data_IF_478622509386
#
_entry.id   IF_478622509386
#
_cell.length_a   1.000
_cell.length_b   1.000
_cell.length_c   1.000
_cell.angle_alpha   90.00
_cell.angle_beta   90.00
_cell.angle_gamma   90.00
#
_symmetry.space_group_name_H-M   'P 1'
#
loop_
_entity.id
_entity.type
_entity.pdbx_description
1 polymer ?
#
# COMPACT_ATOMS: atom_id res chain seq x y z
N UNK A 1 -22.97 16.52 -19.08
CA UNK A 1 -22.56 16.13 -19.30
C UNK A 1 -22.14 14.84 -17.93
N UNK A 2 -22.60 13.39 -18.33
CA UNK A 2 -22.78 13.15 -17.21
C UNK A 2 -21.61 11.99 -17.50
N UNK A 3 -20.81 11.51 -16.40
CA UNK A 3 -19.85 10.47 -16.04
C UNK A 3 -20.62 9.08 -16.33
N UNK A 4 -19.40 8.14 -16.92
CA UNK A 4 -20.07 6.45 -16.91
C UNK A 4 -19.14 6.46 -15.90
N UNK A 5 -19.11 6.14 -14.84
CA UNK A 5 -18.25 5.50 -13.65
C UNK A 5 -18.77 3.71 -14.30
N UNK A 6 -18.06 3.00 -15.22
CA UNK A 6 -18.62 1.85 -14.98
C UNK A 6 -17.52 0.97 -13.57
N UNK A 7 -18.25 0.57 -13.06
CA UNK A 7 -17.29 -0.34 -11.46
C UNK A 7 -17.96 -2.04 -11.87
N UNK A 8 -16.74 -2.55 -11.88
CA UNK A 8 -17.22 -3.84 -11.51
C UNK A 8 -16.09 -4.48 -10.88
N UNK A 9 -17.15 -4.85 -9.99
CA UNK A 9 -16.28 -6.05 -8.85
C UNK A 9 -16.42 -7.22 -9.12
N UNK A 10 -15.18 -8.06 -8.94
CA UNK A 10 -15.13 -9.25 -9.25
C UNK A 10 -14.43 -10.16 -7.41
N UNK A 11 -15.25 -10.45 -6.85
CA UNK A 11 -15.03 -10.49 -5.24
C UNK A 11 -14.52 -11.94 -5.53
N UNK A 12 -13.56 -11.80 -4.80
CA UNK A 12 -12.27 -13.05 -4.00
C UNK A 12 -13.07 -14.21 -3.85
N UNK A 13 -12.59 -15.37 -4.53
CA UNK A 13 -13.16 -16.78 -4.15
C UNK A 13 -12.38 -16.83 -3.12
N UNK A 14 -12.86 -16.69 -1.72
CA UNK A 14 -13.06 -17.76 -1.07
C UNK A 14 -14.07 -18.34 -0.59
N UNK A 15 -13.10 -19.96 -0.56
CA UNK A 15 -14.12 -21.20 -0.86
C UNK A 15 -15.29 -21.46 0.06
N UNK A 16 -16.11 -20.61 0.79
CA UNK A 16 -16.90 -20.61 1.84
C UNK A 16 -18.31 -19.84 1.33
N UNK A 17 -18.57 -19.20 0.64
CA UNK A 17 -19.74 -18.71 0.36
C UNK A 17 -20.39 -19.03 -0.78
N UNK A 18 -21.95 -19.64 -0.90
CA UNK A 18 -22.10 -20.33 -2.16
C UNK A 18 -22.45 -19.19 -2.90
N UNK A 19 -22.19 -19.92 -4.82
CA UNK A 19 -22.02 -18.88 -5.49
C UNK A 19 -24.07 -18.87 -5.88
N UNK A 20 -24.95 -19.14 -5.08
CA UNK A 20 -26.43 -19.07 -5.53
C UNK A 20 -26.70 -17.71 -4.88
N UNK A 21 -25.97 -16.58 -3.91
CA UNK A 21 -27.66 -15.63 -3.43
C UNK A 21 -26.79 -14.69 -4.33
N UNK A 22 -25.41 -14.77 -5.29
CA UNK A 22 -24.96 -13.44 -6.30
C UNK A 22 -25.83 -13.53 -7.84
N UNK A 23 -26.25 -14.71 -7.81
CA UNK A 23 -26.90 -15.04 -9.32
C UNK A 23 -28.28 -14.48 -9.40
N UNK A 24 -29.04 -14.50 -8.60
CA UNK A 24 -30.37 -13.99 -8.06
C UNK A 24 -30.51 -12.22 -8.30
N UNK A 25 -29.41 -11.81 -8.48
CA UNK A 25 -29.72 -10.59 -7.91
C UNK A 25 -29.56 -9.36 -9.88
N UNK A 26 -28.58 -10.55 -10.99
CA UNK A 26 -28.45 -9.89 -11.88
C UNK A 26 -29.44 -10.88 -13.26
N UNK A 27 -30.68 -11.45 -12.72
CA UNK A 27 -31.43 -11.94 -13.45
C UNK A 27 -32.72 -11.39 -13.45
N UNK A 28 -32.89 -9.86 -12.75
CA UNK A 28 -34.47 -8.84 -13.19
C UNK A 28 -33.72 -8.25 -14.72
N UNK A 29 -34.59 -8.92 -15.96
CA UNK A 29 -35.04 -8.48 -16.83
C UNK A 29 -35.34 -6.82 -17.22
N UNK A 30 -34.82 -5.69 -17.23
CA UNK A 30 -35.27 -4.90 -18.35
C UNK A 30 -34.49 -4.42 -19.36
N UNK A 31 -34.43 -4.15 -20.62
CA UNK A 31 -34.47 -3.72 -22.41
C UNK A 31 -33.52 -2.33 -22.00
N UNK A 32 -32.42 -2.06 -22.34
CA UNK A 32 -32.29 -0.74 -22.88
C UNK A 32 -33.24 0.04 -23.46
N UNK A 33 -32.86 1.43 -23.65
CA UNK A 33 -32.60 2.19 -24.32
C UNK A 33 -31.68 3.40 -24.11
N UNK A 34 -30.81 3.08 -24.31
CA UNK A 34 -29.51 4.15 -24.33
C UNK A 34 -29.99 5.19 -25.83
N UNK A 35 -30.37 6.76 -25.06
CA UNK A 35 -30.97 7.60 -26.31
C UNK A 35 -29.44 8.39 -26.17
N UNK A 36 -28.99 8.85 -27.15
CA UNK A 36 -27.97 9.81 -27.12
C UNK A 36 -28.36 11.33 -27.31
N UNK A 37 -27.86 12.24 -26.47
CA UNK A 37 -28.21 13.28 -26.36
C UNK A 37 -26.88 14.13 -26.67
N UNK A 38 -26.19 14.68 -27.32
CA UNK A 38 -25.56 15.28 -27.85
C UNK A 38 -26.15 16.94 -27.85
N UNK A 39 -25.28 17.87 -27.30
CA UNK A 39 -25.62 19.29 -27.31
C UNK A 39 -26.04 19.93 -26.42
N UNK A 40 -25.40 20.63 -25.79
CA UNK A 40 -25.55 22.38 -25.49
C UNK A 40 -26.22 22.64 -23.61
N UNK A 41 -25.34 23.44 -23.16
CA UNK A 41 -25.42 24.64 -22.36
C UNK A 41 -24.25 24.70 -21.28
N UNK A 42 -23.12 25.30 -21.23
CA UNK A 42 -22.38 25.85 -20.59
C UNK A 42 -23.46 27.33 -19.77
N UNK A 43 -23.57 26.69 -18.59
CA UNK A 43 -23.41 28.16 -17.39
C UNK A 43 -22.74 27.56 -16.31
N UNK A 44 -21.62 28.70 -15.78
CA UNK A 44 -20.62 28.83 -15.27
C UNK A 44 -21.05 28.98 -13.75
N UNK A 45 -20.52 28.27 -12.78
CA UNK A 45 -20.29 28.79 -11.30
C UNK A 45 -18.76 28.65 -10.89
N UNK A 46 -18.88 29.76 -10.84
CA UNK A 46 -17.53 30.25 -10.46
C UNK A 46 -16.93 29.80 -9.26
N UNK A 47 -15.81 29.14 -8.88
CA UNK A 47 -15.23 28.70 -7.57
C UNK A 47 -13.82 29.29 -8.60
N UNK A 48 -13.18 30.76 -7.39
CA UNK A 48 -12.15 31.16 -7.96
C UNK A 48 -10.86 30.00 -7.31
N UNK A 49 -10.80 29.63 -9.48
CA UNK A 49 -8.91 29.11 -9.05
C UNK A 49 -8.04 30.32 -9.65
N UNK A 50 -7.09 30.52 -8.86
CA UNK A 50 -5.54 31.41 -9.52
C UNK A 50 -5.60 30.73 -11.12
N UNK A 51 -5.47 31.56 -11.80
CA UNK A 51 -4.99 31.40 -13.32
C UNK A 51 -3.83 31.10 -13.37
N UNK A 52 -3.47 29.99 -14.56
CA UNK A 52 -2.57 29.83 -14.75
C UNK A 52 -1.56 28.32 -13.36
N UNK A 53 -2.32 27.13 -14.09
CA UNK A 53 -1.71 26.04 -13.90
C UNK A 53 -0.79 26.44 -14.99
N UNK A 54 0.12 26.52 -15.24
CA UNK A 54 1.17 25.25 -16.76
C UNK A 54 0.88 24.22 -16.07
N UNK A 55 0.49 23.88 -17.45
CA UNK A 55 0.29 21.92 -18.28
C UNK A 55 2.06 21.81 -17.98
N UNK A 56 2.53 21.41 -16.48
CA UNK A 56 2.98 20.78 -16.16
C UNK A 56 3.26 19.81 -16.99
N UNK A 57 4.74 18.92 -17.65
CA UNK A 57 4.65 18.13 -18.46
C UNK A 57 4.19 16.97 -17.71
N UNK A 58 3.14 16.31 -18.71
CA UNK A 58 2.62 14.37 -18.08
C UNK A 58 4.00 13.95 -17.42
N UNK A 59 3.99 13.32 -16.02
CA UNK A 59 5.17 12.52 -15.90
C UNK A 59 5.47 11.59 -16.67
N UNK A 60 6.90 11.98 -16.97
CA UNK A 60 7.93 10.53 -17.75
C UNK A 60 7.95 9.82 -16.93
N UNK A 61 6.86 8.88 -16.92
CA UNK A 61 6.44 7.70 -16.18
C UNK A 61 7.71 6.50 -17.01
N UNK A 62 8.56 6.46 -15.76
CA UNK A 62 10.22 6.01 -15.79
C UNK A 62 9.63 4.57 -16.44
N UNK A 63 10.41 4.07 -17.30
CA UNK A 63 10.44 2.67 -17.34
C UNK A 63 10.95 2.37 -16.69
N UNK A 64 10.85 1.20 -15.48
CA UNK A 64 11.65 0.91 -14.80
C UNK A 64 12.67 -0.01 -15.60
N UNK A 65 13.59 -0.18 -15.22
CA UNK A 65 15.10 -0.88 -15.93
C UNK A 65 14.61 -2.33 -15.78
N UNK A 66 14.60 -2.84 -17.23
CA UNK A 66 14.04 -4.38 -16.83
C UNK A 66 15.35 -5.19 -16.22
N UNK A 67 14.53 -5.76 -15.37
CA UNK A 67 15.89 -6.84 -14.50
C UNK A 67 15.66 -6.78 -13.01
N UNK A 68 14.73 -5.16 -13.07
CA UNK A 68 14.81 -5.31 -11.07
C UNK A 68 13.42 -5.16 -10.34
N UNK A 69 13.08 -6.03 -9.37
CA UNK A 69 12.23 -6.23 -8.45
C UNK A 69 11.63 -4.25 -8.05
N UNK A 70 10.32 -3.54 -8.38
CA UNK A 70 9.82 -2.59 -7.63
C UNK A 70 9.38 -2.61 -5.86
N UNK A 71 9.77 -1.93 -5.27
CA UNK A 71 9.88 -1.63 -4.13
C UNK A 71 8.22 -0.71 -4.17
N UNK A 72 7.16 -1.41 -3.08
CA UNK A 72 5.78 -0.94 -3.44
C UNK A 72 5.80 0.98 -3.05
N UNK A 73 7.23 1.30 -2.48
CA UNK A 73 7.57 2.85 -1.57
C UNK A 73 7.44 3.72 -3.22
N UNK A 74 8.37 2.82 -4.29
CA UNK A 74 8.36 3.47 -5.19
C UNK A 74 7.75 3.90 -6.11
N UNK A 75 6.47 3.31 -6.04
CA UNK A 75 5.28 3.57 -6.85
C UNK A 75 4.68 4.84 -6.41
N UNK A 76 4.59 5.92 -7.40
CA UNK A 76 3.86 7.21 -7.20
C UNK A 76 1.72 6.65 -7.24
N UNK A 77 1.57 6.02 -5.85
CA UNK A 77 0.21 6.03 -5.34
C UNK A 77 -0.67 7.17 -5.80
N UNK A 78 -0.22 8.57 -5.50
CA UNK A 78 -0.65 9.68 -5.45
C UNK A 78 -1.27 10.26 -6.77
N UNK A 79 0.08 9.83 -8.03
CA UNK A 79 0.17 10.29 -9.45
C UNK A 79 -0.57 9.33 -9.82
N UNK A 80 -1.22 7.99 -9.60
CA UNK A 80 -2.09 6.97 -10.27
C UNK A 80 -3.70 7.19 -9.27
N UNK A 81 -3.32 7.70 -8.46
CA UNK A 81 -5.13 8.10 -7.87
C UNK A 81 -5.99 9.33 -9.03
N UNK A 82 -4.56 10.13 -9.29
CA UNK A 82 -4.92 11.30 -10.07
C UNK A 82 -5.84 10.92 -11.67
N UNK A 83 -5.70 9.57 -12.03
CA UNK A 83 -5.62 9.27 -13.33
C UNK A 83 -7.35 8.80 -13.00
N UNK A 84 -8.05 9.49 -13.99
CA UNK A 84 -9.42 8.71 -13.98
C UNK A 84 -10.14 9.80 -15.85
N UNK A 85 -10.93 8.94 -15.87
CA UNK A 85 -11.26 9.50 -17.35
C UNK A 85 -12.75 8.66 -17.36
N UNK A 86 -13.52 9.22 -18.09
CA UNK A 86 -15.10 8.63 -18.33
C UNK A 86 -15.53 7.95 -18.84
N UNK A 87 -15.04 7.93 -20.13
CA UNK A 87 -14.91 7.72 -20.99
C UNK A 87 -13.76 6.18 -21.49
N UNK A 88 -13.06 6.34 -20.52
CA UNK A 88 -12.02 4.98 -21.03
C UNK A 88 -12.42 4.21 -19.84
N UNK A 89 -11.86 2.74 -20.03
CA UNK A 89 -11.60 1.45 -19.36
C UNK A 89 -10.56 1.26 -18.61
N UNK A 90 -10.07 1.14 -16.87
CA UNK A 90 -8.55 0.64 -16.77
C UNK A 90 -8.91 -0.83 -16.43
N UNK A 91 -7.87 -1.16 -16.50
CA UNK A 91 -7.69 -2.94 -16.53
C UNK A 91 -6.66 -2.91 -15.33
N UNK A 92 -6.95 -3.25 -14.20
CA UNK A 92 -6.21 -3.50 -13.02
C UNK A 92 -6.41 -5.23 -13.16
N UNK A 93 -5.03 -5.69 -13.18
CA UNK A 93 -4.53 -6.89 -12.57
C UNK A 93 -3.22 -7.13 -11.67
N UNK A 94 -3.81 -7.96 -10.88
CA UNK A 94 -2.75 -8.33 -9.62
C UNK A 94 -2.47 -9.68 -9.42
N UNK A 95 -1.68 -10.62 -9.78
CA UNK A 95 -1.30 -12.18 -10.30
C UNK A 95 -0.10 -12.35 -9.25
N UNK A 96 -0.32 -13.36 -9.03
CA UNK A 96 0.85 -14.55 -8.31
C UNK A 96 1.52 -14.97 -9.53
N UNK A 97 3.21 -14.67 -9.51
CA UNK A 97 3.99 -14.55 -10.23
C UNK A 97 5.52 -15.54 -9.95
N UNK A 98 5.69 -16.35 -8.54
CA UNK A 98 6.50 -16.86 -7.81
C UNK A 98 7.08 -18.36 -8.42
N UNK A 99 6.37 -19.01 -8.90
CA UNK A 99 6.87 -20.08 -9.52
C UNK A 99 6.19 -20.43 -11.08
N UNK A 100 6.18 -20.97 -11.74
CA UNK A 100 5.35 -21.43 -13.27
C UNK A 100 4.69 -21.74 -12.56
N UNK A 101 3.68 -22.52 -12.10
CA UNK A 101 2.36 -22.91 -11.79
C UNK A 101 1.41 -21.77 -11.13
N UNK A 102 2.17 -20.89 -9.91
CA UNK A 102 2.02 -19.55 -9.94
C UNK A 102 1.41 -18.96 -11.36
N UNK A 103 2.11 -18.71 -12.33
CA UNK A 103 2.03 -18.56 -13.48
C UNK A 103 0.55 -18.72 -13.87
N UNK A 104 0.96 -20.06 -14.30
CA UNK A 104 -0.31 -20.87 -15.26
C UNK A 104 -1.88 -20.92 -14.62
N UNK A 105 -1.63 -20.71 -13.09
CA UNK A 105 -3.30 -20.58 -12.50
C UNK A 105 -3.68 -19.48 -12.46
N UNK A 106 -2.59 -18.57 -12.33
CA UNK A 106 -2.89 -16.39 -12.43
C UNK A 106 -3.52 -16.35 -14.38
N UNK A 107 -2.98 -17.16 -15.14
CA UNK A 107 -3.33 -17.02 -16.15
C UNK A 107 -4.40 -17.61 -16.62
N UNK A 108 -4.70 -18.80 -16.11
CA UNK A 108 -6.38 -19.51 -15.93
C UNK A 108 -7.15 -18.34 -15.62
N UNK A 109 -7.47 -17.99 -14.13
CA UNK A 109 -7.82 -17.27 -13.22
C UNK A 109 -8.37 -15.56 -14.59
N UNK A 110 -6.88 -15.18 -14.91
CA UNK A 110 -7.30 -14.04 -15.34
C UNK A 110 -8.42 -13.97 -16.80
N UNK A 111 -7.85 -15.37 -17.42
CA UNK A 111 -8.49 -15.87 -18.45
C UNK A 111 -10.11 -16.30 -18.29
N UNK A 112 -10.90 -16.59 -17.35
CA UNK A 112 -11.61 -16.40 -17.11
C UNK A 112 -12.48 -15.81 -16.31
N UNK A 113 -11.85 -14.55 -15.71
CA UNK A 113 -12.33 -13.40 -14.98
C UNK A 113 -12.37 -12.55 -16.72
N UNK A 114 -11.65 -12.35 -17.66
CA UNK A 114 -11.33 -11.58 -19.38
C UNK A 114 -13.08 -12.32 -19.74
N UNK A 115 -13.16 -13.58 -20.01
CA UNK A 115 -14.51 -14.07 -20.35
C UNK A 115 -15.56 -13.67 -19.82
N UNK A 116 -15.60 -13.13 -18.53
CA UNK A 116 -16.98 -13.16 -17.88
C UNK A 116 -17.36 -12.10 -17.85
N UNK A 117 -16.31 -10.70 -17.83
CA UNK A 117 -16.29 -9.16 -18.21
C UNK A 117 -16.85 -9.08 -19.53
N UNK A 118 -16.46 -9.52 -20.54
CA UNK A 118 -16.64 -9.34 -21.78
C UNK A 118 -18.24 -9.60 -22.27
N UNK A 119 -18.59 -10.64 -21.47
CA UNK A 119 -20.20 -10.72 -21.03
C UNK A 119 -21.06 -9.92 -20.79
N UNK A 120 -20.61 -9.26 -19.83
CA UNK A 120 -21.69 -8.40 -19.16
C UNK A 120 -20.78 -7.13 -19.65
N UNK A 121 -20.13 -6.60 -20.03
CA UNK A 121 -19.69 -5.33 -20.76
C UNK A 121 -20.83 -4.72 -22.14
N UNK A 122 -21.53 -3.85 -22.12
CA UNK A 122 -22.05 -2.96 -22.77
C UNK A 122 -21.49 -3.55 -24.35
N UNK A 123 -21.99 -3.36 -25.27
CA UNK A 123 -21.51 -3.29 -26.45
C UNK A 123 -20.28 -2.80 -27.08
N UNK A 124 -20.34 -1.23 -26.85
CA UNK A 124 -19.82 -0.05 -26.80
C UNK A 124 -18.46 -0.05 -26.33
N UNK A 125 -18.21 -0.98 -25.29
CA UNK A 125 -16.80 -1.19 -24.51
C UNK A 125 -16.37 -2.15 -24.93
N UNK A 126 -16.83 -3.25 -25.55
CA UNK A 126 -15.93 -4.26 -25.39
C UNK A 126 -14.70 -4.50 -26.37
N UNK A 127 -14.67 -3.13 -27.49
CA UNK A 127 -13.82 -2.97 -28.18
C UNK A 127 -12.62 -2.60 -27.80
N UNK A 128 -12.90 -1.06 -27.03
CA UNK A 128 -12.16 -1.02 -25.84
C UNK A 128 -11.70 -1.92 -24.90
N UNK A 129 -12.38 -2.86 -24.36
CA UNK A 129 -11.61 -3.79 -23.55
C UNK A 129 -10.76 -4.73 -23.91
N UNK A 130 -11.28 -5.42 -25.48
CA UNK A 130 -10.32 -5.70 -26.19
C UNK A 130 -8.94 -5.73 -26.79
N UNK A 131 -9.04 -4.30 -26.67
CA UNK A 131 -7.77 -3.60 -27.12
C UNK A 131 -6.93 -3.45 -25.59
N UNK A 132 -7.53 -2.91 -24.53
CA UNK A 132 -6.64 -3.31 -23.37
C UNK A 132 -6.01 -4.34 -22.76
N UNK A 133 -7.05 -5.40 -23.53
CA UNK A 133 -6.55 -6.90 -22.44
C UNK A 133 -5.29 -7.48 -23.54
N UNK A 134 -5.69 -6.79 -25.04
CA UNK A 134 -3.98 -7.03 -25.97
C UNK A 134 -2.75 -6.22 -25.39
N UNK A 135 -3.23 -5.42 -25.03
CA UNK A 135 -1.86 -4.48 -24.47
C UNK A 135 -1.14 -4.91 -23.69
N UNK A 136 -2.19 -5.72 -22.21
CA UNK A 136 -2.05 -6.03 -20.93
C UNK A 136 -1.30 -7.91 -21.24
N UNK A 137 -1.61 -8.21 -22.21
CA UNK A 137 -1.18 -9.68 -22.47
C UNK A 137 0.35 -10.00 -22.86
N UNK A 138 1.34 -9.36 -23.40
CA UNK A 138 2.84 -9.60 -23.51
C UNK A 138 3.00 -9.65 -21.78
N UNK A 139 3.04 -8.40 -21.22
CA UNK A 139 2.87 -8.66 -19.61
C UNK A 139 2.48 -9.71 -19.02
N UNK A 140 0.95 -10.25 -19.19
CA UNK A 140 0.49 -11.39 -18.60
C UNK A 140 1.05 -12.53 -18.92
N UNK A 141 1.93 -12.98 -20.38
CA UNK A 141 2.24 -14.20 -20.00
C UNK A 141 4.02 -13.77 -20.15
N UNK A 142 4.53 -12.86 -19.90
CA UNK A 142 6.33 -13.04 -20.10
C UNK A 142 6.81 -13.61 -18.59
N UNK A 143 7.94 -14.37 -18.77
CA UNK A 143 8.28 -15.53 -17.51
C UNK A 143 8.34 -14.34 -16.40
N UNK A 144 8.43 -15.26 -14.90
CA UNK A 144 8.41 -14.38 -14.21
C UNK A 144 10.12 -14.32 -14.02
N UNK A 145 10.47 -13.08 -13.07
CA UNK A 145 11.82 -12.69 -12.83
C UNK A 145 12.15 -13.30 -11.18
N UNK A 146 13.53 -13.39 -11.44
CA UNK A 146 14.29 -14.11 -9.59
C UNK A 146 13.67 -12.97 -8.87
N UNK A 147 12.88 -13.92 -7.31
CA UNK A 147 12.32 -13.35 -6.47
C UNK A 147 11.20 -12.48 -6.64
N UNK A 148 10.38 -12.59 -8.33
CA UNK A 148 9.21 -11.96 -8.22
C UNK A 148 7.95 -13.07 -7.68
N UNK A 149 7.22 -12.31 -6.90
CA UNK A 149 6.20 -13.32 -6.56
C UNK A 149 4.84 -12.33 -6.72
N UNK A 150 4.69 -11.49 -6.96
CA UNK A 150 3.16 -10.65 -7.40
C UNK A 150 3.80 -10.07 -8.66
N UNK A 151 3.11 -10.01 -9.56
CA UNK A 151 2.96 -8.73 -11.03
C UNK A 151 1.65 -8.21 -10.76
N UNK A 152 1.79 -6.93 -11.07
CA UNK A 152 0.72 -6.16 -10.99
C UNK A 152 0.64 -5.20 -12.76
N UNK A 153 -0.15 -5.06 -13.06
CA UNK A 153 -0.63 -4.61 -14.51
C UNK A 153 -1.40 -3.16 -14.19
N UNK A 154 -1.55 -2.43 -14.65
CA UNK A 154 -2.56 -1.36 -14.52
C UNK A 154 -2.25 -1.15 -16.06
N UNK A 155 -3.44 -1.26 -17.07
CA UNK A 155 -3.24 -1.15 -18.68
C UNK A 155 -4.63 -0.15 -18.56
N UNK A 156 -5.06 0.51 -20.03
CA UNK A 156 -5.72 1.23 -20.29
C UNK A 156 -5.22 1.56 -22.29
N UNK A 157 -6.44 1.30 -22.98
CA UNK A 157 -5.95 1.37 -24.58
C UNK A 157 -6.33 2.99 -24.55
N UNK A 158 -6.38 3.65 -24.61
CA UNK A 158 -6.50 5.37 -23.94
C UNK A 158 -4.70 5.16 -23.93
N UNK A 159 -4.67 6.52 -24.64
CA UNK A 159 -2.85 6.83 -24.73
C UNK A 159 -1.91 5.67 -24.49
N UNK A 160 -2.22 4.55 -24.52
CA UNK A 160 -1.37 3.61 -24.54
C UNK A 160 -0.37 3.30 -22.64
N UNK A 161 -1.70 3.63 -22.27
CA UNK A 161 -1.44 3.19 -20.58
C UNK A 161 -0.82 1.68 -20.59
N UNK A 162 0.41 1.58 -20.20
CA UNK A 162 0.46 0.37 -19.63
C UNK A 162 1.77 0.21 -18.53
N UNK A 163 1.29 0.30 -17.38
CA UNK A 163 2.79 0.04 -15.73
C UNK A 163 2.67 -1.61 -15.59
N UNK A 164 3.83 -2.00 -15.39
CA UNK A 164 4.39 -3.28 -14.56
C UNK A 164 4.97 -3.38 -13.75
N UNK A 165 4.58 -3.36 -12.80
CA UNK A 165 5.42 -3.57 -11.24
C UNK A 165 5.47 -5.27 -11.10
N UNK A 166 6.97 -5.46 -10.84
CA UNK A 166 7.54 -6.91 -10.50
C UNK A 166 7.69 -6.62 -8.91
N UNK A 167 7.06 -7.12 -8.21
CA UNK A 167 7.66 -6.99 -6.59
C UNK A 167 7.67 -8.80 -6.02
N UNK A 168 8.53 -8.14 -4.88
CA UNK A 168 8.97 -9.27 -4.10
C UNK A 168 7.88 -9.88 -2.72
N UNK A 169 6.64 -9.10 -3.03
CA UNK A 169 5.31 -9.32 -1.94
C UNK A 169 3.96 -10.10 -2.54
N UNK A 170 2.99 -10.49 -1.90
CA UNK A 170 2.55 -11.25 -2.26
C UNK A 170 0.93 -10.46 -1.97
N UNK A 171 -0.21 -10.57 -2.79
CA UNK A 171 -1.23 -10.32 -2.38
C UNK A 171 -2.35 -12.00 -3.16
N UNK A 172 -4.19 -11.59 -2.93
CA UNK A 172 -4.34 -11.67 -3.25
C UNK A 172 -4.57 -12.00 -4.87
N UNK A 173 -4.98 -12.59 -5.85
CA UNK A 173 -4.97 -12.58 -7.09
C UNK A 173 -6.80 -12.15 -7.37
N UNK A 174 -6.62 -10.56 -8.32
CA UNK A 174 -7.80 -10.08 -8.41
C UNK A 174 -7.66 -9.48 -10.02
N UNK A 175 -8.66 -9.31 -10.69
CA UNK A 175 -8.57 -8.81 -11.46
C UNK A 175 -10.21 -7.76 -11.86
N UNK A 176 -9.52 -6.18 -12.00
CA UNK A 176 -10.53 -5.17 -11.90
C UNK A 176 -10.91 -4.31 -13.13
N UNK A 177 -11.70 -3.76 -13.54
CA UNK A 177 -12.42 -3.09 -14.77
C UNK A 177 -12.98 -2.07 -14.15
N UNK A 178 -12.41 -0.77 -14.25
CA UNK A 178 -12.61 0.56 -13.50
C UNK A 178 -12.66 1.62 -15.04
N UNK A 179 -12.94 2.68 -14.20
CA UNK A 179 -12.79 4.29 -15.22
C UNK A 179 -11.69 4.70 -14.26
N UNK A 180 -10.47 4.32 -13.67
CA UNK A 180 -9.50 4.69 -12.79
C UNK A 180 -8.23 3.00 -12.41
N UNK A 181 -7.32 3.02 -11.98
CA UNK A 181 -6.59 2.19 -12.25
C UNK A 181 -6.56 1.79 -10.78
N UNK A 182 -7.47 0.39 -10.07
CA UNK A 182 -7.59 -0.21 -8.94
C UNK A 182 -6.75 0.04 -7.95
N UNK A 183 -6.05 1.05 -6.85
CA UNK A 183 -5.22 0.61 -5.64
C UNK A 183 -5.18 0.39 -4.41
N UNK A 184 -6.43 0.31 -4.08
CA UNK A 184 -6.23 -0.66 -2.30
C UNK A 184 -5.55 -1.48 -2.13
N UNK A 185 -4.85 -2.74 -3.30
CA UNK A 185 -4.24 -3.55 -2.62
C UNK A 185 -2.67 -3.21 -2.74
N UNK A 186 -2.01 -2.17 -3.91
CA UNK A 186 -0.75 -1.71 -3.54
C UNK A 186 -0.70 -0.49 -2.67
N UNK A 187 -1.96 0.07 -2.04
CA UNK A 187 -1.87 1.19 -0.92
C UNK A 187 -2.10 -0.21 0.38
N UNK A 188 -2.45 -1.01 0.32
CA UNK A 188 -1.64 -1.95 1.73
C UNK A 188 -0.77 -2.39 1.73
N UNK A 189 -0.50 -2.74 0.77
CA UNK A 189 1.19 -3.49 0.59
C UNK A 189 2.09 -2.36 0.78
N UNK A 190 1.45 -1.25 0.69
CA UNK A 190 2.82 -0.02 0.80
C UNK A 190 2.59 0.48 2.60
N UNK A 191 1.69 0.23 2.83
CA UNK A 191 1.07 0.15 4.57
C UNK A 191 1.61 -0.79 5.44
N UNK A 192 1.65 -2.09 5.32
CA UNK A 192 2.38 -3.37 5.63
C UNK A 192 3.83 -3.36 5.14
N UNK A 193 4.50 -3.29 4.31
CA UNK A 193 5.94 -3.21 3.81
C UNK A 193 6.51 -1.94 3.61
N UNK A 194 6.39 -0.91 4.40
CA UNK A 194 7.20 0.42 4.72
C UNK A 194 9.07 -0.13 5.07
N UNK A 195 9.67 0.55 3.91
CA UNK A 195 11.07 0.79 3.98
C UNK A 195 11.37 1.12 5.45
N UNK A 196 12.77 -0.13 5.97
CA UNK A 196 13.05 0.43 7.05
C UNK A 196 15.00 -0.28 6.93
N UNK A 197 15.52 0.41 8.01
CA UNK A 197 17.03 -0.08 8.14
C UNK A 197 17.17 -1.27 9.02
N UNK A 198 18.16 -1.98 8.55
CA UNK A 198 18.30 -3.17 9.59
C UNK A 198 20.52 -3.06 9.81
N UNK A 199 20.31 -2.61 10.85
CA UNK A 199 21.88 -2.60 11.52
C UNK A 199 22.48 -3.95 12.49
N UNK A 200 23.27 -4.75 11.47
CA UNK A 200 23.54 -5.92 12.10
C UNK A 200 25.42 -5.58 13.06
N UNK A 201 25.20 -5.77 13.93
CA UNK A 201 26.47 -5.42 14.82
C UNK A 201 26.62 -6.23 15.87
N UNK A 202 28.04 -6.31 15.74
CA UNK A 202 28.71 -7.11 17.17
C UNK A 202 29.39 -6.17 18.26
N UNK A 203 30.31 -6.00 19.02
CA UNK A 203 31.17 -5.52 19.37
C UNK A 203 32.40 -4.88 18.41
N UNK A 204 32.80 -5.69 17.51
CA UNK A 204 33.72 -5.14 16.55
C UNK A 204 33.43 -5.02 14.90
N UNK A 205 32.19 -5.25 14.58
CA UNK A 205 31.60 -5.24 13.42
C UNK A 205 30.34 -4.43 13.53
N UNK A 206 30.17 -3.69 12.42
CA UNK A 206 28.27 -3.17 12.06
C UNK A 206 28.19 -3.26 10.28
N UNK A 207 27.03 -3.86 9.78
CA UNK A 207 27.02 -4.01 8.80
C UNK A 207 25.16 -3.14 9.02
N UNK A 208 25.13 -2.12 7.74
CA UNK A 208 23.80 -1.75 7.72
C UNK A 208 23.20 -2.37 6.25
N UNK A 209 22.19 -2.48 6.21
CA UNK A 209 21.39 -3.01 4.99
C UNK A 209 20.13 -1.97 5.29
N UNK A 210 19.23 -1.86 4.38
CA UNK A 210 18.16 -1.06 4.00
C UNK A 210 16.88 -2.30 3.11
N UNK A 211 16.03 -2.73 4.02
CA UNK A 211 14.86 -3.41 3.33
C UNK A 211 13.90 -2.94 2.80
N UNK A 212 13.57 -2.86 1.50
CA UNK A 212 12.62 -2.27 0.69
C UNK A 212 11.81 -3.52 0.13
N UNK A 213 10.26 -3.56 0.42
CA UNK A 213 9.46 -4.71 -0.05
C UNK A 213 9.77 -6.30 0.02
N UNK A 214 10.66 -6.53 0.91
CA UNK A 214 11.90 -7.51 0.94
C UNK A 214 12.55 -7.95 0.58
N UNK A 215 13.10 -6.47 -0.26
CA UNK A 215 14.43 -6.66 -1.04
C UNK A 215 15.58 -6.21 0.08
N UNK A 216 16.58 -6.66 0.13
CA UNK A 216 17.51 -6.30 1.30
C UNK A 216 18.80 -5.78 0.60
N UNK A 217 19.26 -4.53 0.77
CA UNK A 217 20.58 -4.29 0.18
C UNK A 217 21.54 -3.88 1.42
N UNK A 218 22.81 -4.10 0.88
CA UNK A 218 24.14 -3.48 2.01
C UNK A 218 24.61 -2.29 1.72
N UNK A 219 23.95 -1.44 2.43
CA UNK A 219 24.26 0.01 2.40
C UNK A 219 25.98 0.41 2.70
N UNK A 220 26.78 -0.67 3.73
CA UNK A 220 27.78 -0.30 3.97
C UNK A 220 27.92 -0.90 5.61
N UNK A 221 29.53 -0.64 6.01
CA UNK A 221 29.57 -1.60 7.46
C UNK A 221 30.98 -0.66 7.56
N UNK A 222 31.36 -0.48 9.11
CA UNK A 222 32.17 -0.62 9.63
C UNK A 222 33.14 -1.47 10.34
N UNK A 223 34.58 -1.56 10.69
CA UNK A 223 34.80 -2.64 11.60
C UNK A 223 36.16 -1.85 12.03
N UNK A 224 35.98 -2.58 13.33
CA UNK A 224 37.47 -2.25 14.82
C UNK A 224 38.38 -3.44 14.66
N UNK A 225 39.52 -3.51 15.10
CA UNK A 225 40.11 -4.67 15.21
C UNK A 225 40.53 -4.75 16.82
N UNK A 226 40.07 -5.35 17.61
CA UNK A 226 40.26 -5.31 18.97
C UNK A 226 41.43 -6.70 19.51
N UNK A 227 42.43 -5.95 20.24
CA UNK A 227 43.34 -6.62 21.15
C UNK A 227 43.22 -8.53 21.52
N UNK A 228 43.37 -9.00 21.12
CA UNK A 228 43.33 -10.72 21.24
C UNK A 228 43.91 -10.85 22.83
N UNK A 229 42.82 -11.36 23.84
CA UNK A 229 43.11 -11.68 25.06
C UNK A 229 44.37 -12.05 25.79
N UNK A 230 45.50 -11.99 25.68
CA UNK A 230 46.00 -12.77 26.66
C UNK A 230 46.13 -13.17 27.81
N UNK A 231 46.03 -14.35 27.61
CA UNK A 231 46.05 -15.50 28.74
C UNK A 231 46.84 -15.04 30.20
N UNK A 232 47.67 -14.23 30.02
CA UNK A 232 48.49 -14.14 31.15
C UNK A 232 47.75 -13.07 32.42
N UNK A 233 47.50 -13.45 33.53
CA UNK A 233 47.00 -12.86 34.33
C UNK A 233 47.76 -11.73 35.34
N UNK A 234 46.73 -10.71 35.85
CA UNK A 234 47.53 -9.97 36.72
C UNK A 234 47.21 -8.39 36.61
N UNK A 235 47.97 -7.47 37.03
CA UNK A 235 47.02 -5.91 36.80
C UNK A 235 47.37 -5.74 35.46
N UNK A 236 48.35 -6.17 34.17
CA UNK A 236 47.68 -6.10 32.94
C UNK A 236 46.66 -6.65 32.54
N UNK A 237 46.00 -7.45 33.09
CA UNK A 237 44.74 -7.67 32.85
C UNK A 237 43.24 -6.86 32.77
N UNK A 238 43.30 -6.04 33.91
CA UNK A 238 42.93 -5.00 33.99
C UNK A 238 43.02 -3.86 33.39
N UNK A 239 43.95 -3.47 33.21
CA UNK A 239 44.28 -2.48 32.35
C UNK A 239 43.82 -2.63 30.53
N UNK A 240 43.90 -4.02 30.32
CA UNK A 240 43.74 -4.45 28.79
C UNK A 240 41.80 -4.53 29.13
N UNK A 241 41.39 -4.83 29.62
CA UNK A 241 40.16 -4.85 29.95
C UNK A 241 39.47 -3.61 30.15
N UNK A 242 40.20 -2.95 30.41
CA UNK A 242 39.48 -1.48 30.02
C UNK A 242 40.02 -0.56 29.04
N UNK A 243 40.85 -0.42 28.27
CA UNK A 243 41.24 -0.13 26.95
C UNK A 243 40.10 -1.28 25.87
N UNK A 244 40.08 -2.16 25.98
CA UNK A 244 39.29 -3.27 25.36
C UNK A 244 37.74 -2.55 25.37
N UNK A 245 37.18 -2.21 26.73
CA UNK A 245 35.78 -1.71 26.74
C UNK A 245 35.91 -0.38 26.53
N UNK A 246 36.85 0.41 26.76
CA UNK A 246 36.94 1.99 25.39
C UNK A 246 37.02 1.99 24.44
N UNK A 247 37.39 0.35 23.77
CA UNK A 247 37.55 0.93 22.20
C UNK A 247 36.33 0.30 21.58
N UNK A 248 35.66 -0.72 22.22
CA UNK A 248 33.81 -0.86 22.13
C UNK A 248 33.06 0.18 22.22
N UNK A 249 33.36 0.86 23.11
CA UNK A 249 32.51 2.50 23.18
C UNK A 249 32.75 3.42 22.37
N UNK A 250 33.94 2.80 22.09
CA UNK A 250 34.36 4.99 20.79
C UNK A 250 33.99 4.02 19.46
N UNK A 251 33.53 2.92 19.58
CA UNK A 251 33.20 1.75 17.96
C UNK A 251 31.22 1.90 18.56
N UNK A 252 30.82 1.94 19.36
CA UNK A 252 29.13 1.90 19.40
C UNK A 252 29.51 3.43 19.32
N UNK A 253 29.55 4.10 19.84
CA UNK A 253 29.18 5.84 19.45
C UNK A 253 29.81 6.13 17.83
N UNK A 254 30.86 5.93 17.38
CA UNK A 254 30.93 5.80 15.38
C UNK A 254 29.79 5.76 15.26
N UNK A 255 29.50 4.09 15.41
CA UNK A 255 28.40 3.95 14.50
C UNK A 255 27.21 4.40 14.62
N UNK A 256 26.94 4.71 16.11
CA UNK A 256 25.39 5.71 16.65
C UNK A 256 25.45 7.26 15.63
N UNK A 257 26.40 7.67 16.09
CA UNK A 257 26.81 8.84 14.93
C UNK A 257 26.74 8.49 13.17
N UNK A 258 27.57 7.49 13.01
CA UNK A 258 27.25 7.32 11.27
C UNK A 258 25.64 7.37 11.31
N UNK A 259 24.73 5.94 12.22
CA UNK A 259 23.20 5.98 11.82
C UNK A 259 22.54 7.47 11.80
N UNK A 260 22.69 8.47 13.03
CA UNK A 260 21.97 9.64 12.84
C UNK A 260 22.23 10.27 11.85
N UNK A 261 23.35 10.39 11.22
CA UNK A 261 23.67 11.04 10.00
C UNK A 261 23.05 10.58 8.26
N UNK A 262 22.44 8.95 8.97
CA UNK A 262 22.19 8.87 7.36
C UNK A 262 20.63 9.53 6.79
N UNK A 263 21.10 10.52 5.89
CA UNK A 263 20.17 11.16 4.94
C UNK A 263 18.65 10.43 4.80
N UNK A 264 18.79 9.08 4.69
CA UNK A 264 17.30 8.54 4.48
C UNK A 264 16.61 7.89 5.81
N UNK A 265 17.13 8.08 6.90
CA UNK A 265 16.75 7.23 7.99
C UNK A 265 14.94 8.39 8.27
N UNK A 266 15.10 9.18 7.72
CA UNK A 266 13.78 9.89 7.97
C UNK A 266 12.82 9.70 7.10
N UNK A 267 12.81 9.33 5.76
CA UNK A 267 12.01 8.38 4.73
C UNK A 267 11.41 7.27 5.57
N UNK A 268 12.23 6.65 6.24
CA UNK A 268 11.93 5.19 6.65
C UNK A 268 11.55 4.56 8.21
N UNK A 269 10.62 3.45 7.73
CA UNK A 269 9.51 3.38 8.80
C UNK A 269 10.58 3.38 10.14
N UNK A 270 11.61 3.18 10.25
CA UNK A 270 13.05 2.78 11.49
C UNK A 270 13.85 1.81 10.98
N UNK A 271 14.32 1.64 12.20
CA UNK A 271 15.88 0.60 12.49
C UNK A 271 15.26 -0.36 13.15
N UNK A 272 16.45 -1.94 12.86
CA UNK A 272 16.06 -3.32 13.22
C UNK A 272 17.52 -2.89 13.03
N UNK A 273 17.92 -3.42 15.15
CA UNK A 273 19.40 -3.61 15.58
C UNK A 273 19.26 -5.23 15.78
N UNK A 274 20.47 -5.62 15.22
CA UNK A 274 20.41 -7.15 14.81
C UNK A 274 21.93 -7.36 15.65
N UNK A 275 21.88 -8.63 16.11
CA UNK A 275 23.46 -9.21 16.04
C UNK A 275 23.28 -9.75 17.54
N UNK A 276 24.49 -10.62 18.04
CA UNK A 276 25.17 -11.26 18.92
C UNK A 276 25.30 -10.49 20.11
N UNK A 277 24.80 -11.03 21.42
CA UNK A 277 25.00 -10.67 22.89
C UNK A 277 24.38 -8.94 23.03
N UNK A 278 25.64 -8.46 24.13
CA UNK A 278 24.88 -7.08 24.53
C UNK A 278 25.05 -6.00 23.78
N UNK A 279 25.98 -6.03 22.37
CA UNK A 279 26.62 -4.74 21.54
C UNK A 279 25.00 -4.15 20.61
N UNK A 280 24.06 -4.50 21.02
CA UNK A 280 23.02 -3.48 20.23
C UNK A 280 21.93 -2.74 21.15
N UNK A 281 22.18 -3.43 22.81
CA UNK A 281 21.54 -2.67 23.88
C UNK A 281 22.68 -1.57 24.25
N UNK A 282 23.73 -1.86 24.47
CA UNK A 282 24.75 -0.55 24.24
C UNK A 282 24.60 0.62 23.45
N UNK A 283 24.55 0.08 21.70
CA UNK A 283 24.19 1.24 21.08
C UNK A 283 23.21 1.72 20.83
N UNK A 284 22.11 1.10 21.39
CA UNK A 284 20.46 1.57 21.89
C UNK A 284 20.62 2.86 22.86
N UNK A 285 21.42 2.51 23.86
CA UNK A 285 21.80 3.54 24.72
C UNK A 285 22.25 4.58 24.14
N UNK A 286 23.40 4.57 23.40
CA UNK A 286 24.07 6.27 22.70
C UNK A 286 23.59 6.46 21.51
N UNK A 287 22.44 6.59 21.07
CA UNK A 287 21.84 6.33 19.83
C UNK A 287 20.92 7.66 20.75
N UNK A 288 20.54 8.88 19.38
CA UNK A 288 20.19 9.83 19.82
C UNK A 288 18.36 9.57 20.31
N UNK A 289 17.57 10.04 20.92
CA UNK A 289 16.71 10.01 21.30
C UNK A 289 15.87 9.69 20.10
N UNK A 290 15.90 10.75 19.44
CA UNK A 290 14.99 10.82 17.36
C UNK A 290 15.61 9.00 16.57
N UNK A 291 16.63 9.14 16.71
CA UNK A 291 16.64 7.52 16.11
C UNK A 291 15.98 6.40 17.13
N UNK A 292 16.75 6.56 18.62
CA UNK A 292 16.44 5.40 19.46
C UNK A 292 14.46 5.39 19.11
N UNK A 293 13.47 6.36 18.97
CA UNK A 293 12.07 6.27 18.98
C UNK A 293 11.81 5.58 18.01
N UNK A 294 12.65 5.38 17.06
CA UNK A 294 12.63 4.71 15.81
C UNK A 294 12.85 3.37 15.48
N UNK A 295 13.54 3.02 16.30
CA UNK A 295 13.73 1.34 16.66
C UNK A 295 13.08 0.48 16.77
N UNK A 296 12.55 -0.11 16.18
CA UNK A 296 11.44 -1.31 15.48
C UNK A 296 11.76 -2.56 16.57
N UNK A 297 12.40 -2.97 17.13
CA UNK A 297 13.24 -4.18 17.79
C UNK A 297 14.80 -4.41 17.75
N UNK A 298 14.38 -5.53 18.57
CA UNK A 298 16.35 -5.96 18.87
C UNK A 298 16.02 -7.30 18.03
N UNK A 299 16.70 -8.02 17.30
CA UNK A 299 16.71 -9.50 16.93
C UNK A 299 18.26 -9.75 17.13
N UNK A 300 17.96 -11.20 18.05
CA UNK A 300 19.01 -12.31 18.36
C UNK A 300 19.70 -13.00 17.37
N UNK A 301 20.70 -12.35 16.52
CA UNK A 301 21.02 -13.70 15.36
C UNK A 301 22.61 -13.24 14.89
N UNK A 302 23.35 -14.21 14.87
CA UNK A 302 24.89 -14.72 14.45
C UNK A 302 25.31 -13.28 13.71
N UNK A 303 26.36 -12.53 13.47
CA UNK A 303 27.39 -11.42 12.78
C UNK A 303 26.88 -12.56 11.42
N UNK A 304 27.06 -13.82 11.33
CA UNK A 304 26.43 -14.85 9.70
C UNK A 304 25.87 -15.05 9.22
N UNK A 305 25.15 -14.36 9.90
CA UNK A 305 23.62 -15.21 9.09
C UNK A 305 23.82 -14.28 7.66
N UNK A 306 23.06 -15.05 6.61
CA UNK A 306 22.74 -14.52 5.38
C UNK A 306 21.72 -13.46 5.50
N UNK A 307 22.35 -12.93 3.98
CA UNK A 307 20.97 -11.60 3.69
C UNK A 307 19.72 -11.89 3.67
N UNK A 308 19.27 -12.66 3.21
CA UNK A 308 18.32 -13.18 2.98
C UNK A 308 17.33 -13.84 3.95
N UNK A 309 18.03 -14.50 5.32
CA UNK A 309 17.56 -14.88 6.38
C UNK A 309 17.19 -13.69 7.22
N UNK A 310 18.14 -12.72 7.42
CA UNK A 310 18.03 -11.48 7.81
C UNK A 310 17.22 -10.89 7.92
N UNK A 311 16.61 -10.81 6.54
CA UNK A 311 15.55 -9.88 5.97
C UNK A 311 14.63 -10.32 6.35
N UNK A 312 14.10 -11.60 5.81
CA UNK A 312 13.14 -12.45 6.64
C UNK A 312 12.67 -12.07 8.13
N UNK A 313 13.48 -12.06 8.86
CA UNK A 313 13.20 -12.03 10.48
C UNK A 313 12.95 -10.87 10.53
N UNK A 314 13.78 -9.90 9.98
CA UNK A 314 13.36 -8.19 9.88
C UNK A 314 11.86 -8.22 9.25
N UNK A 315 11.44 -8.25 8.35
CA UNK A 315 10.22 -8.16 8.01
C UNK A 315 9.39 -8.67 9.34
N UNK A 316 9.12 -9.74 9.15
CA UNK A 316 8.79 -10.33 10.35
C UNK A 316 8.51 -9.26 11.73
N UNK A 317 9.70 -8.74 12.41
CA UNK A 317 9.49 -8.07 13.50
C UNK A 317 9.17 -6.32 13.12
N UNK A 318 9.35 -6.08 11.59
CA UNK A 318 8.84 -4.84 11.20
C UNK A 318 7.23 -5.13 10.98
N UNK A 319 6.67 -5.87 10.27
CA UNK A 319 5.48 -6.17 10.36
C UNK A 319 4.42 -6.29 12.07
N UNK A 320 5.48 -6.68 12.64
CA UNK A 320 4.55 -7.02 14.24
C UNK A 320 4.77 -6.15 14.75
N UNK A 321 5.76 -5.06 14.65
CA UNK A 321 5.80 -3.91 14.85
C UNK A 321 4.01 -3.16 14.65
N UNK A 322 4.31 -2.88 13.69
CA UNK A 322 3.53 -2.31 12.30
C UNK A 322 1.63 -2.63 12.71
N UNK A 323 1.73 -4.04 12.83
CA UNK A 323 0.37 -4.60 13.91
C UNK A 323 0.15 -3.97 15.17
N UNK A 324 1.20 -3.79 16.01
CA UNK A 324 1.11 -3.35 17.15
C UNK A 324 0.81 -1.56 17.37
N UNK A 325 1.26 -0.83 16.17
CA UNK A 325 0.93 0.72 16.25
C UNK A 325 -0.19 0.90 15.26
N UNK A 326 -0.45 -0.17 14.19
CA UNK A 326 -2.60 0.06 13.94
C UNK A 326 -3.07 -0.32 14.76
N UNK A 327 -2.65 -1.39 15.46
CA UNK A 327 -3.66 -1.75 17.00
C UNK A 327 -4.01 -0.58 18.25
N UNK A 328 -3.10 -0.07 18.49
CA UNK A 328 -3.20 1.76 19.60
C UNK A 328 -3.74 2.58 18.53
N UNK A 329 -3.83 2.76 16.72
CA UNK A 329 -4.43 3.86 16.61
C UNK A 329 -5.72 3.27 16.47
N UNK A 330 -6.37 1.87 16.07
CA UNK A 330 -8.04 1.48 16.56
C UNK A 330 -8.38 1.53 18.32
N UNK A 331 -7.06 1.61 19.03
CA UNK A 331 -7.65 1.92 20.46
C UNK A 331 -7.56 3.32 20.71
N UNK A 332 -7.16 4.17 20.50
CA UNK A 332 -7.22 5.57 20.08
C UNK A 332 -8.32 6.23 19.83
N UNK A 333 -8.81 5.94 18.53
CA UNK A 333 -10.02 5.70 17.86
C UNK A 333 -11.39 5.78 18.55
N UNK A 334 -11.11 4.43 19.24
CA UNK A 334 -11.98 4.23 20.18
C UNK A 334 -12.40 5.02 21.79
N UNK A 335 -11.13 4.98 22.04
CA UNK A 335 -11.40 6.03 23.59
C UNK A 335 -11.51 7.06 22.76
N UNK A 336 -11.15 7.95 22.05
CA UNK A 336 -12.02 9.34 21.08
C UNK A 336 -13.52 9.19 20.83
N UNK A 337 -13.85 8.16 20.21
CA UNK A 337 -15.42 8.51 19.99
C UNK A 337 -16.15 7.91 21.47
N UNK A 338 -15.73 6.73 22.54
CA UNK A 338 -16.24 6.75 23.48
C UNK A 338 -16.13 8.18 24.72
N UNK A 339 -15.29 9.42 24.50
CA UNK A 339 -15.19 10.47 25.00
C UNK A 339 -15.89 11.62 24.17
N UNK A 340 -16.24 11.48 23.04
CA UNK A 340 -16.36 12.72 22.15
C UNK A 340 -15.94 13.26 22.41
N UNK A 341 -14.85 12.76 21.46
CA UNK A 341 -13.25 14.05 21.33
C UNK A 341 -13.64 13.55 19.73
N UNK A 342 -11.83 14.58 19.16
CA UNK A 342 -11.80 14.87 17.83
C UNK A 342 -12.06 12.89 16.88
N UNK A 343 -12.89 12.80 16.42
CA UNK A 343 -12.88 11.77 16.06
C UNK A 343 -14.38 11.43 15.01
N UNK A 344 -14.27 10.57 14.13
CA UNK A 344 -15.44 10.33 13.22
C UNK A 344 -15.69 8.90 12.93
N UNK A 345 -16.76 8.31 12.83
CA UNK A 345 -16.87 6.68 12.84
C UNK A 345 -18.58 6.43 11.74
N UNK A 346 -17.87 5.42 11.21
CA UNK A 346 -18.79 4.89 10.07
C UNK A 346 -18.94 5.97 8.85
N UNK A 347 -19.23 5.21 7.99
CA UNK A 347 -19.11 5.62 6.15
C UNK A 347 -19.71 7.17 5.98
N UNK A 348 -20.91 7.77 6.52
CA UNK A 348 -21.14 9.10 6.10
C UNK A 348 -20.12 9.78 7.16
N UNK A 349 -20.34 10.26 8.66
CA UNK A 349 -19.51 10.99 9.12
C UNK A 349 -17.47 10.83 8.77
N UNK A 350 -17.43 10.06 8.26
CA UNK A 350 -15.72 9.88 7.66
C UNK A 350 -15.77 10.49 6.64
N UNK A 351 -16.84 10.17 5.69
CA UNK A 351 -17.11 10.97 4.51
C UNK A 351 -17.31 12.36 4.17
N UNK A 352 -17.82 13.23 5.15
CA UNK A 352 -18.21 14.41 5.47
C UNK A 352 -16.87 14.94 5.98
N UNK A 353 -16.08 14.40 7.09
CA UNK A 353 -15.09 14.53 7.12
C UNK A 353 -13.65 14.72 6.40
N UNK A 354 -13.33 13.50 5.83
CA UNK A 354 -12.78 13.80 4.34
C UNK A 354 -12.70 14.42 3.36
N UNK A 355 -14.47 15.00 3.04
CA UNK A 355 -14.64 15.93 2.04
C UNK A 355 -13.87 17.70 2.96
N UNK A 356 -14.18 17.75 3.83
CA UNK A 356 -13.86 18.72 4.37
C UNK A 356 -12.43 19.03 4.93
N UNK A 357 -11.62 18.11 4.45
CA UNK A 357 -10.13 17.84 4.79
C UNK A 357 -9.83 17.96 6.25
N UNK A 358 -10.87 17.41 7.77
CA UNK A 358 -10.56 17.18 8.57
C UNK A 358 -9.89 16.08 9.30
N UNK A 359 -9.83 15.27 8.52
CA UNK A 359 -9.43 13.46 9.44
C UNK A 359 -7.99 14.20 9.08
N UNK A 360 -7.20 13.88 9.87
CA UNK A 360 -5.90 13.42 9.84
C UNK A 360 -5.07 12.13 9.80
N UNK A 361 -6.01 11.14 10.15
CA UNK A 361 -5.82 9.78 10.45
C UNK A 361 -7.15 8.81 9.98
N UNK A 362 -7.28 8.35 8.35
CA UNK A 362 -8.34 7.00 8.45
C UNK A 362 -7.42 5.87 8.74
N UNK A 363 -8.70 5.45 9.68
CA UNK A 363 -8.53 4.17 9.85
C UNK A 363 -9.38 3.47 9.39
N UNK A 364 -8.78 1.76 8.93
CA UNK A 364 -10.01 1.04 8.15
C UNK A 364 -9.26 -0.67 8.12
N UNK A 365 -10.60 -0.92 8.22
CA UNK A 365 -10.30 -3.00 8.13
C UNK A 365 -9.51 -3.12 6.68
N UNK A 366 -8.85 -3.78 7.02
CA UNK A 366 -7.54 -4.62 5.98
C UNK A 366 -8.14 -5.58 4.95
N UNK A 367 -9.34 -6.16 5.04
CA UNK A 367 -10.13 -7.23 4.48
C UNK A 367 -11.56 -6.79 4.35
N UNK A 368 -12.56 -5.49 4.78
CA UNK A 368 -13.45 -5.55 4.53
C UNK A 368 -13.88 -4.60 3.98
N UNK A 369 -15.00 -5.12 3.02
CA UNK A 369 -15.92 -5.09 1.91
C UNK A 369 -17.34 -4.02 2.08
N UNK A 370 -17.67 -2.99 2.07
CA UNK A 370 -19.21 -2.30 2.13
C UNK A 370 -19.80 -2.43 0.72
N UNK A 371 -20.51 -3.05 0.35
CA UNK A 371 -20.74 -2.46 -0.49
C UNK A 371 -21.75 -1.18 -0.72
N UNK A 372 -21.75 -0.32 -1.90
CA UNK A 372 -22.72 1.13 -1.90
C UNK A 372 -22.75 1.52 -2.90
N UNK A 373 -22.93 2.59 -3.49
CA UNK A 373 -23.24 3.14 -5.11
C UNK A 373 -21.99 4.39 -4.36
N UNK A 374 -21.83 4.89 -5.58
CA UNK A 374 -21.31 5.93 -6.14
C UNK A 374 -22.20 7.24 -7.31
N UNK A 375 -22.38 8.09 -7.57
CA UNK A 375 -23.01 9.19 -8.44
C UNK A 375 -22.16 9.53 -9.18
N UNK A 376 -22.42 8.83 -10.57
CA UNK A 376 -21.78 9.37 -12.15
C UNK A 376 -21.50 10.87 -11.77
N UNK A 377 -22.42 11.50 -11.58
CA UNK A 377 -22.69 12.94 -11.81
C UNK A 377 -21.55 14.20 -9.98
N UNK A 378 -22.36 14.00 -9.52
CA UNK A 378 -22.06 14.55 -8.43
C UNK A 378 -21.24 13.65 -6.94
N UNK A 379 -20.45 12.72 -7.80
CA UNK A 379 -19.55 11.70 -6.78
C UNK A 379 -20.02 11.55 -5.39
N UNK A 380 -21.13 11.92 -4.99
CA UNK A 380 -21.91 11.75 -3.72
C UNK A 380 -21.87 9.56 -4.06
N UNK A 381 -20.87 9.43 -2.51
CA UNK A 381 -21.18 7.64 -2.30
C UNK A 381 -21.95 7.71 -1.35
N UNK A 382 -22.22 6.47 -0.98
CA UNK A 382 -22.81 5.62 -0.12
C UNK A 382 -23.15 4.17 0.36
N UNK A 383 -22.99 3.48 1.45
CA UNK A 383 -23.19 2.50 1.45
C UNK A 383 -24.89 2.07 1.36
N UNK A 384 -24.74 0.71 1.12
CA UNK A 384 -25.96 0.02 0.51
C UNK A 384 -26.84 -0.41 -0.46
N UNK A 385 -27.84 -0.27 -0.79
CA UNK A 385 -28.50 -0.83 -2.21
C UNK A 385 -28.26 0.91 -3.27
N UNK A 386 -28.03 0.12 -4.09
CA UNK A 386 -28.18 1.17 -5.53
C UNK A 386 -29.32 1.45 -5.78
N UNK A 387 -29.50 2.83 -5.56
CA UNK A 387 -30.64 3.65 -6.51
C UNK A 387 -30.62 3.71 -8.13
N UNK A 388 -31.62 3.98 -8.45
CA UNK A 388 -31.64 4.03 -9.85
C UNK A 388 -30.88 5.14 -10.38
N UNK A 389 -31.11 6.54 -9.73
CA UNK A 389 -31.02 7.87 -9.97
C UNK A 389 -30.30 8.07 -8.60
N UNK A 390 -29.67 9.21 -8.23
CA UNK A 390 -28.75 9.67 -7.16
C UNK A 390 -30.09 10.50 -6.78
N UNK A 391 -30.15 10.59 -5.15
CA UNK A 391 -30.72 11.25 -4.89
C UNK A 391 -30.76 12.73 -4.60
N UNK A 392 -29.44 13.26 -4.61
CA UNK A 392 -28.83 14.49 -4.53
C UNK A 392 -29.12 15.08 -5.80
N UNK A 393 -28.57 14.61 -6.99
CA UNK A 393 -28.97 15.74 -8.04
C UNK A 393 -29.45 14.73 -9.78
N UNK A 394 -30.18 13.57 -9.18
CA UNK A 394 -30.53 12.93 -10.51
C UNK A 394 -29.89 12.20 -11.42
N UNK A 395 -28.34 12.20 -11.17
CA UNK A 395 -27.73 11.73 -11.75
C UNK A 395 -27.47 9.81 -11.88
N UNK A 396 -27.25 9.05 -12.38
CA UNK A 396 -26.73 7.95 -12.87
C UNK A 396 -25.80 7.56 -11.60
N UNK A 397 -25.64 6.26 -10.87
CA UNK A 397 -25.54 5.55 -9.89
C UNK A 397 -24.59 4.39 -10.70
N UNK A 398 -23.91 4.15 -9.79
CA UNK A 398 -22.61 2.60 -10.09
C UNK A 398 -22.46 2.49 -8.77
N UNK A 399 -22.53 0.38 -8.66
CA UNK A 399 -22.00 -0.23 -7.58
C UNK A 399 -20.71 -0.09 -6.99
N UNK A 400 -20.30 0.48 -6.02
CA UNK A 400 -18.97 0.60 -5.60
C UNK A 400 -18.32 -0.29 -4.75
N UNK A 401 -17.42 -1.04 -3.93
CA UNK A 401 -17.14 -1.01 -2.47
C UNK A 401 -16.81 0.60 -2.02
N UNK A 402 -17.40 1.05 -0.85
CA UNK A 402 -17.25 2.61 -0.42
C UNK A 402 -16.27 2.65 0.30
N UNK A 403 -15.62 1.85 0.59
CA UNK A 403 -14.15 1.52 1.92
C UNK A 403 -13.10 2.18 0.59
N UNK A 404 -13.30 1.72 -0.71
CA UNK A 404 -12.23 2.53 -1.69
C UNK A 404 -12.42 3.60 -2.08
N UNK A 405 -13.78 4.49 -2.20
CA UNK A 405 -14.11 5.99 -2.43
C UNK A 405 -13.59 6.35 -1.36
N UNK A 406 -13.84 5.92 0.22
CA UNK A 406 -12.54 6.46 0.92
C UNK A 406 -11.72 6.89 1.11
N UNK A 407 -10.98 5.42 0.47
CA UNK A 407 -9.39 5.50 0.25
C UNK A 407 -9.10 6.50 -0.69
N UNK A 408 -9.29 6.72 -1.30
CA UNK A 408 -9.25 7.84 -2.54
C UNK A 408 -9.63 9.00 -2.32
N UNK A 409 -10.77 9.57 -1.66
CA UNK A 409 -10.73 10.48 -1.21
C UNK A 409 -9.60 11.57 0.11
N UNK A 410 -8.97 9.66 0.91
CA UNK A 410 -8.24 10.26 1.79
C UNK A 410 -6.99 11.11 0.96
N UNK A 411 -6.60 10.03 0.06
CA UNK A 411 -5.38 10.14 -0.74
C UNK A 411 -5.42 11.58 -1.19
N UNK A 412 -6.66 12.06 -1.82
CA UNK A 412 -6.32 13.68 -2.37
C UNK A 412 -7.07 14.54 -1.38
N UNK A 413 -7.31 14.25 0.05
CA UNK A 413 -7.33 14.85 1.14
C UNK A 413 -5.74 15.47 1.87
N UNK A 414 -4.80 14.75 1.77
CA UNK A 414 -3.69 14.51 2.38
C UNK A 414 -3.73 13.90 4.08
N UNK A 415 -4.94 12.59 3.84
CA UNK A 415 -4.74 12.03 5.55
C UNK A 415 -3.96 10.70 5.29
N UNK A 416 -3.65 10.93 6.17
CA UNK A 416 -2.93 9.33 6.63
C UNK A 416 -3.66 8.37 6.30
N UNK A 417 -3.33 7.16 5.48
CA UNK A 417 -4.59 5.75 6.09
C UNK A 417 -3.93 4.76 6.66
N UNK A 418 -4.04 4.49 7.93
CA UNK A 418 -3.71 3.10 8.40
C UNK A 418 -4.88 1.81 8.34
N UNK A 419 -4.41 0.58 7.71
CA UNK A 419 -5.22 -0.48 8.04
C UNK A 419 -4.71 -1.37 8.83
N UNK A 420 -5.56 -2.22 9.55
CA UNK A 420 -5.66 -2.34 10.80
C UNK A 420 -6.14 -4.08 10.33
N UNK A 421 -5.98 -5.47 10.56
CA UNK A 421 -6.37 -6.38 10.00
C UNK A 421 -7.48 -7.05 10.76
N UNK A 422 -7.65 -6.66 11.91
CA UNK A 422 -8.86 -7.48 12.84
C UNK A 422 -9.22 -6.36 13.90
N UNK A 423 -10.36 -6.03 14.24
CA UNK A 423 -10.52 -5.17 15.15
C UNK A 423 -12.19 -4.89 15.49
N UNK A 424 -12.59 -5.44 16.68
CA UNK A 424 -14.50 -6.02 17.22
C UNK A 424 -15.13 -4.60 17.05
N UNK A 425 -14.13 -3.38 17.38
CA UNK A 425 -14.86 -2.04 17.44
C UNK A 425 -15.33 -1.68 16.40
N UNK A 426 -13.79 -1.69 15.84
CA UNK A 426 -14.09 -1.03 13.72
C UNK A 426 -15.15 -2.17 12.83
N UNK A 427 -15.33 -3.19 13.49
CA UNK A 427 -16.05 -3.83 12.62
C UNK A 427 -17.30 -3.57 13.05
N UNK A 428 -18.27 -3.24 14.52
CA UNK A 428 -19.09 -2.71 14.76
C UNK A 428 -19.59 -1.42 14.16
N UNK A 429 -18.77 -0.93 13.81
CA UNK A 429 -18.87 1.14 13.48
C UNK A 429 -18.65 1.05 11.61
N UNK A 430 -18.91 -0.17 11.10
CA UNK A 430 -18.69 -0.29 9.48
C UNK A 430 -17.76 -0.47 8.67
N UNK A 431 -16.60 -0.50 9.70
CA UNK A 431 -15.28 -0.96 8.90
C UNK A 431 -14.31 0.19 8.86
N UNK A 432 -14.87 1.18 9.84
CA UNK A 432 -14.05 2.68 9.40
C UNK A 432 -14.20 3.49 10.12
N UNK A 433 -12.95 4.34 10.67
CA UNK A 433 -13.07 5.39 11.21
C UNK A 433 -12.40 6.38 11.19
N UNK A 434 -12.17 7.50 11.90
CA UNK A 434 -11.00 8.90 11.13
C UNK A 434 -10.54 9.39 12.64
N UNK A 435 -9.55 9.92 12.75
CA UNK A 435 -9.23 10.68 13.92
C UNK A 435 -9.00 12.22 13.26
N UNK A 436 -9.42 12.90 13.94
CA UNK A 436 -9.56 14.33 13.14
C UNK A 436 -8.28 15.25 13.93
N UNK A 437 -8.29 16.08 13.24
CA UNK A 437 -7.05 17.50 13.01
C UNK A 437 -7.43 18.75 13.97
N UNK A 438 -9.08 19.01 13.96
CA UNK A 438 -9.72 19.98 14.65
C UNK A 438 -11.60 19.67 14.97
#
# INVERSE_FOLDING_TARGET
MGSLRVHWYIIYSSSTLPAAIFWNMFNSSYSSRIFIYLFQKRTAFFYHHPPYVLMQPKPEFTSISPGNLVAVTEIDLGALSEIYDEMEIYLSIYMKSASTSDLDASRSFIASRFRAMEKSLPPELRESFRSTVSLAQEAIDSPSWKGERLRVILASSSESFLHVYRMGLETKPLVVLDTSPFLLPLARLRDDYLDYGLLLLDSQEAKLFVIRSRIIEEMGGSSIDLMNKHKKGGWSQMRFSRLRKGAIKSFLTQVAEDVANLDNLQDMRGLVLAGPGEAKGQLMELLPMQVRDRVLGLLDVPMGTIPSELGKMGDQLALDNERSVSKKRAEELKANVLKGQLSAYGIDPVRDALTHGSVNTLIMLSNYVVPGWICEKCQHFQEGNRPEVCPQCGGRTSQVNVLEELYELAQRTGAEVEFVEEDEFLQSIGGVGAILRY
#
